data_IF_171302443488
#
_entry.id   IF_171302443488
#
_cell.length_a   1.000
_cell.length_b   1.000
_cell.length_c   1.000
_cell.angle_alpha   90.00
_cell.angle_beta   90.00
_cell.angle_gamma   90.00
#
_symmetry.space_group_name_H-M   'P 1'
#
loop_
_entity.id
_entity.type
_entity.pdbx_description
1 polymer ?
#
# COMPACT_ATOMS: atom_id res chain seq x y z
N UNK A 1 -15.62 -21.91 6.56
CA UNK A 1 -14.95 -21.21 6.03
C UNK A 1 -13.66 -21.51 5.96
N UNK A 2 -12.81 -21.28 5.00
CA UNK A 2 -11.30 -21.39 5.19
C UNK A 2 -10.46 -20.44 5.69
N UNK A 3 -9.62 -20.62 6.84
CA UNK A 3 -9.23 -19.47 7.69
C UNK A 3 -8.41 -18.77 7.06
N UNK A 4 -7.71 -19.38 5.74
CA UNK A 4 -6.59 -18.23 4.65
C UNK A 4 -7.67 -17.67 3.56
N UNK A 5 -8.74 -17.71 3.81
CA UNK A 5 -10.01 -16.91 2.30
C UNK A 5 -9.16 -15.28 2.80
N UNK A 6 -8.56 -14.73 2.18
CA UNK A 6 -8.33 -13.34 1.89
C UNK A 6 -9.56 -12.75 2.17
N UNK A 7 -9.69 -11.19 2.76
CA UNK A 7 -10.00 -10.61 2.57
C UNK A 7 -9.73 -9.09 2.61
N UNK A 8 -10.18 -8.55 1.91
CA UNK A 8 -10.20 -6.44 2.62
C UNK A 8 -10.64 -5.65 3.48
N UNK A 9 -9.95 -5.42 4.26
CA UNK A 9 -10.12 -5.52 5.87
C UNK A 9 -10.06 -3.36 5.89
N UNK A 10 -9.80 -2.99 4.52
CA UNK A 10 -9.89 -2.04 4.88
C UNK A 10 -9.30 -1.01 3.38
N UNK A 11 -9.72 0.29 3.15
CA UNK A 11 -9.36 1.12 1.88
C UNK A 11 -9.50 2.17 1.80
N UNK A 12 -8.89 3.64 1.00
CA UNK A 12 -9.16 4.53 1.36
C UNK A 12 -8.46 5.39 0.25
N UNK A 13 -8.78 6.50 -0.03
CA UNK A 13 -7.98 7.56 -1.52
C UNK A 13 -7.70 8.61 -0.90
N UNK A 14 -6.95 9.41 -1.40
CA UNK A 14 -6.37 10.69 -1.09
C UNK A 14 -6.62 11.35 -2.30
N UNK A 15 -7.13 12.30 -2.50
CA UNK A 15 -6.97 12.99 -3.54
C UNK A 15 -6.36 14.86 -3.35
N UNK A 16 -5.44 15.36 -3.98
CA UNK A 16 -4.68 16.27 -3.81
C UNK A 16 -4.85 17.49 -5.09
N UNK A 17 -5.80 18.28 -4.94
CA UNK A 17 -6.35 19.36 -6.32
C UNK A 17 -5.14 20.58 -5.74
N UNK A 18 -4.77 20.44 -6.65
CA UNK A 18 -3.95 21.96 -6.61
C UNK A 18 -4.16 23.18 -7.24
N UNK A 19 -4.37 24.43 -6.34
CA UNK A 19 -4.10 25.42 -6.39
C UNK A 19 -3.28 26.44 -6.94
N UNK A 20 -1.90 26.01 -5.83
CA UNK A 20 -0.35 26.48 -5.82
C UNK A 20 0.13 24.99 -6.00
N UNK A 21 1.75 25.78 -6.12
CA UNK A 21 2.57 24.58 -5.98
C UNK A 21 2.58 24.37 -4.34
N UNK A 22 2.77 25.42 -3.84
CA UNK A 22 2.61 25.04 -2.18
C UNK A 22 1.76 24.14 -1.65
N UNK A 23 0.77 23.56 -2.32
CA UNK A 23 -0.41 23.06 -2.01
C UNK A 23 0.38 21.11 -3.22
N UNK A 24 1.17 21.40 -3.49
CA UNK A 24 1.74 20.15 -4.56
C UNK A 24 2.37 19.36 -2.74
N UNK A 25 1.80 17.92 -2.63
CA UNK A 25 2.32 16.80 -1.90
C UNK A 25 2.58 15.86 -2.70
N UNK A 26 4.11 15.24 -1.79
CA UNK A 26 5.02 14.40 -2.47
C UNK A 26 4.20 12.92 -2.94
N UNK A 27 4.41 12.34 -3.85
CA UNK A 27 3.72 10.67 -3.96
C UNK A 27 3.66 9.71 -2.78
N UNK A 28 4.71 9.64 -2.11
CA UNK A 28 5.33 9.00 -0.93
C UNK A 28 4.48 9.64 0.29
N UNK A 29 4.44 11.03 0.52
CA UNK A 29 3.42 11.49 1.41
C UNK A 29 1.45 11.47 0.84
N UNK A 30 1.27 11.14 -0.09
CA UNK A 30 -0.22 11.57 -0.56
C UNK A 30 -0.31 9.15 -0.11
N UNK A 31 0.66 8.76 -0.33
CA UNK A 31 0.40 7.05 -0.08
C UNK A 31 0.61 6.49 1.17
N UNK A 32 1.42 7.60 1.79
CA UNK A 32 1.44 7.50 3.37
C UNK A 32 0.23 7.71 3.70
N UNK A 33 -0.55 8.87 3.73
CA UNK A 33 -1.84 9.78 4.07
C UNK A 33 -2.91 8.27 3.73
N UNK A 34 -3.25 8.07 2.65
CA UNK A 34 -3.83 7.05 2.19
C UNK A 34 -3.53 5.68 3.11
N UNK A 35 -2.99 5.15 3.24
CA UNK A 35 -2.61 3.94 3.85
C UNK A 35 -3.10 4.19 5.59
N UNK A 36 -2.93 5.40 6.32
CA UNK A 36 -3.04 5.66 7.39
C UNK A 36 -4.74 5.49 7.68
N UNK A 37 -5.25 6.02 6.54
CA UNK A 37 -6.79 6.35 6.35
C UNK A 37 -7.46 4.98 6.07
N UNK A 38 -6.67 4.13 5.28
CA UNK A 38 -7.10 2.96 5.06
C UNK A 38 -7.03 2.08 6.53
N UNK A 39 -6.01 1.80 7.51
CA UNK A 39 -6.18 1.49 8.79
C UNK A 39 -7.12 1.76 9.67
N UNK A 40 -7.44 3.64 9.75
CA UNK A 40 -8.26 3.72 10.07
C UNK A 40 -9.77 2.80 9.57
N UNK A 41 -10.09 2.91 8.67
CA UNK A 41 -11.15 2.56 7.73
C UNK A 41 -11.43 0.80 8.72
N UNK A 42 -10.04 0.11 9.00
CA UNK A 42 -10.44 -1.63 9.70
C UNK A 42 -11.10 -1.35 10.77
N UNK A 43 -11.20 -0.07 11.58
CA UNK A 43 -12.18 -0.13 12.58
C UNK A 43 -10.97 -0.86 13.95
N UNK A 44 -9.76 -0.91 13.34
CA UNK A 44 -8.81 -1.30 14.43
C UNK A 44 -7.48 -0.73 14.36
N UNK A 45 -6.87 -0.03 15.56
CA UNK A 45 -5.55 -0.02 15.22
C UNK A 45 -4.22 -0.63 14.92
N UNK A 46 -3.44 -0.34 14.59
CA UNK A 46 -1.81 -1.43 14.39
C UNK A 46 -2.21 -2.84 14.16
N UNK A 47 -2.81 -2.53 12.78
CA UNK A 47 -3.31 -3.47 11.77
C UNK A 47 -1.33 -3.37 10.71
N UNK A 48 -1.40 -1.87 10.33
CA UNK A 48 -0.21 -1.86 9.59
C UNK A 48 0.94 -2.44 9.93
N UNK A 49 1.49 -2.35 11.64
CA UNK A 49 2.26 -3.03 12.21
C UNK A 49 2.74 -4.44 11.90
N UNK A 50 1.49 -5.28 11.57
CA UNK A 50 1.50 -6.47 11.71
C UNK A 50 1.78 -7.01 9.96
N UNK A 51 1.93 -5.84 9.53
CA UNK A 51 1.52 -6.26 7.63
C UNK A 51 3.47 -7.12 7.49
N UNK A 52 2.88 -7.70 6.80
CA UNK A 52 4.37 -8.78 6.52
C UNK A 52 4.69 -8.49 5.31
N UNK A 53 4.31 -7.59 4.30
CA UNK A 53 4.52 -7.38 2.74
C UNK A 53 4.03 -6.24 2.68
N UNK A 54 4.67 -4.97 1.87
CA UNK A 54 3.78 -3.99 1.27
C UNK A 54 4.42 -4.03 -0.21
N UNK A 55 3.20 -3.52 -0.46
CA UNK A 55 3.40 -3.82 -2.35
C UNK A 55 2.87 -2.49 -2.66
N UNK A 56 3.60 -1.41 -4.06
CA UNK A 56 3.51 -0.56 -4.38
C UNK A 56 3.46 -0.58 -6.15
N UNK A 57 2.14 0.17 -6.53
CA UNK A 57 2.20 0.37 -8.00
C UNK A 57 3.36 1.38 -8.32
N UNK A 58 3.86 0.40 -9.64
CA UNK A 58 5.19 1.83 -10.17
C UNK A 58 4.35 2.94 -10.68
N UNK A 59 5.20 3.65 -10.40
CA UNK A 59 4.61 5.58 -11.23
C UNK A 59 6.25 6.24 -11.78
N UNK A 60 6.19 7.00 -12.32
CA UNK A 60 6.87 7.73 -12.78
C UNK A 60 7.77 8.82 -11.68
N UNK A 61 8.13 8.74 -10.97
CA UNK A 61 8.96 9.53 -9.58
C UNK A 61 10.38 8.52 -9.21
N UNK A 62 10.95 9.64 -8.76
CA UNK A 62 12.73 9.19 -8.65
C UNK A 62 12.78 8.03 -7.38
N UNK A 63 12.10 7.26 -7.30
CA UNK A 63 11.80 6.30 -6.36
C UNK A 63 12.49 4.69 -7.20
N UNK A 64 13.58 4.85 -5.99
CA UNK A 64 14.40 3.22 -6.67
C UNK A 64 13.03 1.80 -5.75
N UNK A 65 12.61 2.14 -4.46
CA UNK A 65 12.19 1.15 -3.86
C UNK A 65 11.05 2.26 -3.32
N UNK A 66 10.02 2.53 -3.84
CA UNK A 66 8.83 3.49 -3.04
C UNK A 66 8.13 2.68 -2.00
N UNK A 67 7.87 0.88 -1.66
CA UNK A 67 7.38 0.05 -1.02
C UNK A 67 8.01 0.33 -0.13
N UNK A 68 9.60 0.47 0.19
CA UNK A 68 10.32 -0.05 1.69
C UNK A 68 10.44 1.05 1.66
N UNK A 69 10.15 2.41 0.95
CA UNK A 69 10.21 4.11 2.04
C UNK A 69 8.91 4.12 2.44
N UNK A 70 7.81 3.48 1.98
CA UNK A 70 6.06 4.02 2.54
C UNK A 70 6.60 2.65 3.97
N UNK A 71 7.03 1.53 3.88
CA UNK A 71 7.23 0.38 4.79
C UNK A 71 7.78 1.46 5.99
N UNK A 72 8.63 1.94 6.24
CA UNK A 72 9.68 2.44 6.82
C UNK A 72 8.79 3.84 7.71
N UNK A 73 8.28 4.51 6.52
CA UNK A 73 7.08 5.47 7.13
C UNK A 73 5.84 4.95 8.07
N UNK A 74 5.44 4.00 7.85
CA UNK A 74 4.52 3.26 8.51
C UNK A 74 4.93 2.08 9.55
N UNK A 75 6.22 2.54 10.33
CA UNK A 75 6.74 1.41 10.91
C UNK A 75 6.89 -0.40 11.02
N UNK A 76 6.50 -0.65 9.58
CA UNK A 76 6.94 -2.41 9.22
C UNK A 76 8.37 -2.18 8.17
N UNK A 77 9.16 -2.17 8.95
CA UNK A 77 10.70 -1.83 8.25
C UNK A 77 11.05 -3.31 8.14
N UNK A 78 10.48 -4.72 8.84
CA UNK A 78 10.54 -5.76 8.40
C UNK A 78 10.21 -6.79 7.22
N UNK A 79 9.17 -5.88 6.56
CA UNK A 79 8.13 -6.27 5.68
C UNK A 79 8.26 -6.55 4.41
N UNK A 80 8.53 -7.90 3.29
CA UNK A 80 8.78 -7.84 1.80
C UNK A 80 8.36 -6.25 1.59
N UNK A 81 9.12 -6.00 0.55
CA UNK A 81 8.70 -4.50 -0.46
C UNK A 81 8.98 -4.94 -1.56
N UNK A 82 7.84 -4.97 -2.22
CA UNK A 82 7.74 -4.80 -3.80
C UNK A 82 7.22 -3.99 -4.31
N UNK A 83 7.86 -3.25 -5.39
CA UNK A 83 7.83 -2.25 -6.58
C UNK A 83 6.80 -3.45 -8.01
N UNK A 84 5.57 -2.54 -8.39
CA UNK A 84 5.43 -3.39 -10.00
C UNK A 84 6.16 -2.97 -10.96
N UNK A 85 5.55 -3.34 -12.52
CA UNK A 85 6.18 -2.78 -13.81
C UNK A 85 5.46 -1.74 -13.92
N UNK A 86 5.47 -0.85 -14.83
CA UNK A 86 4.72 0.12 -15.17
C UNK A 86 3.65 -0.73 -16.11
N UNK A 87 2.15 -0.38 -15.35
CA UNK A 87 1.40 -0.62 -16.21
C UNK A 87 -0.12 -0.46 -16.14
N UNK A 88 -1.06 -0.04 -16.40
CA UNK A 88 -2.59 0.14 -15.64
C UNK A 88 -3.43 -1.14 -14.92
N UNK A 89 -2.64 -2.09 -15.43
CA UNK A 89 -3.23 -3.54 -14.83
C UNK A 89 -2.60 -4.26 -13.61
N UNK A 90 -1.60 -3.10 -13.33
CA UNK A 90 -0.52 -3.77 -12.02
C UNK A 90 -1.49 -3.74 -10.70
N UNK A 91 -2.48 -2.98 -10.80
CA UNK A 91 -3.31 -3.02 -9.55
C UNK A 91 -3.95 -4.28 -9.39
N UNK A 92 -4.64 -4.70 -10.42
CA UNK A 92 -5.51 -6.17 -10.72
C UNK A 92 -4.26 -7.37 -10.40
N UNK A 93 -3.69 -7.06 -10.64
CA UNK A 93 -2.46 -8.07 -10.79
C UNK A 93 -1.32 -8.62 -9.21
N UNK A 94 -1.34 -7.39 -8.89
CA UNK A 94 -1.05 -7.29 -7.44
C UNK A 94 -1.51 -7.55 -6.16
N UNK A 95 -3.27 -6.86 -6.58
CA UNK A 95 -4.75 -7.63 -5.68
C UNK A 95 -4.48 -9.35 -5.77
N UNK A 96 -4.31 -9.89 -6.78
CA UNK A 96 -4.49 -11.14 -6.68
C UNK A 96 -3.70 -12.06 -6.66
N UNK A 97 -2.40 -11.40 -6.94
CA UNK A 97 -1.43 -12.27 -6.07
C UNK A 97 -1.04 -12.36 -4.59
N UNK A 98 -1.47 -11.17 -4.17
CA UNK A 98 -1.50 -10.97 -2.58
C UNK A 98 -2.48 -11.87 -1.86
N UNK A 99 -3.32 -12.15 -2.78
CA UNK A 99 -4.69 -13.12 -2.20
C UNK A 99 -4.38 -14.44 -2.50
N UNK A 100 -3.63 -14.57 -3.49
CA UNK A 100 -2.85 -16.62 -3.71
C UNK A 100 -1.66 -16.51 -2.47
N UNK A 101 -1.08 -15.68 -2.02
CA UNK A 101 -0.20 -15.37 -1.39
C UNK A 101 -0.57 -16.03 0.10
N UNK A 102 -1.45 -15.25 0.11
CA UNK A 102 -2.67 -15.56 1.89
C UNK A 102 -2.97 -16.84 2.08
N UNK A 103 -3.55 -17.49 0.60
CA UNK A 103 -5.01 -18.31 0.84
C UNK A 103 -3.87 -19.81 0.40
N UNK A 104 -2.28 -19.53 0.37
CA UNK A 104 -1.65 -20.85 -0.45
C UNK A 104 -0.34 -20.68 0.92
N UNK A 105 0.12 -19.37 0.89
CA UNK A 105 2.12 -19.46 1.47
C UNK A 105 1.80 -18.72 2.89
N UNK A 106 0.42 -18.52 3.66
CA UNK A 106 0.84 -18.25 4.98
C UNK A 106 1.25 -19.31 6.22
#
# INVERSE_FOLDING_TARGET
>A
MNPRTPVLVGAAQVLNRLEGLEDAKEPLEMMTAAILLAEKDTGVGNVLAQAQSVRVVRGMWGYENPAKLLAERIGTVGAESIGTLIGGNQNQVVINETASAILHEG
#
